data_IF_432401098029
#
_entry.id   IF_432401098029
#
_cell.length_a   1.000
_cell.length_b   1.000
_cell.length_c   1.000
_cell.angle_alpha   90.00
_cell.angle_beta   90.00
_cell.angle_gamma   90.00
#
_symmetry.space_group_name_H-M   'P 1'
#
loop_
_entity.id
_entity.type
_entity.pdbx_description
1 polymer ?
#
# COMPACT_ATOMS: atom_id res chain seq x y z
N UNK A 1 -53.02 32.46 35.40
CA UNK A 1 -53.34 30.80 35.91
C UNK A 1 -52.44 30.49 36.32
N UNK A 2 -52.10 30.69 37.76
CA UNK A 2 -51.48 30.08 38.45
C UNK A 2 -52.15 29.71 39.82
N UNK A 3 -51.80 28.55 39.79
CA UNK A 3 -52.20 27.32 40.73
C UNK A 3 -51.19 27.27 41.16
N UNK A 4 -51.27 27.37 42.78
CA UNK A 4 -50.71 27.11 43.80
C UNK A 4 -51.06 25.17 44.06
N UNK A 5 -49.95 24.89 44.37
CA UNK A 5 -49.88 23.55 45.14
C UNK A 5 -48.80 23.38 46.07
N UNK A 6 -49.13 23.64 47.19
CA UNK A 6 -48.74 22.99 48.25
C UNK A 6 -48.21 21.82 47.78
N UNK A 7 -46.47 21.39 48.75
CA UNK A 7 -46.13 20.06 49.03
C UNK A 7 -45.97 19.82 50.01
N UNK A 8 -46.67 18.78 50.65
CA UNK A 8 -46.61 18.00 51.43
C UNK A 8 -45.73 17.12 52.02
N UNK A 9 -44.80 17.07 53.15
CA UNK A 9 -43.77 16.68 53.73
C UNK A 9 -44.13 15.63 54.29
N UNK A 10 -43.54 13.87 54.07
CA UNK A 10 -43.23 12.62 54.61
C UNK A 10 -42.50 13.19 55.71
N UNK A 11 -42.29 12.75 56.82
CA UNK A 11 -41.61 12.48 58.39
C UNK A 11 -41.28 10.83 57.99
N UNK A 12 -40.00 11.31 58.58
CA UNK A 12 -39.14 10.35 59.44
C UNK A 12 -38.74 8.87 58.97
N UNK A 13 -37.04 8.30 59.07
CA UNK A 13 -36.85 7.13 58.61
C UNK A 13 -36.02 6.96 57.54
N UNK A 14 -34.79 6.66 57.32
CA UNK A 14 -33.59 6.52 57.79
C UNK A 14 -32.22 5.79 57.24
N UNK A 15 -30.87 6.54 57.20
CA UNK A 15 -30.06 6.07 56.47
C UNK A 15 -29.27 6.33 55.41
N UNK A 16 -28.43 6.85 55.55
CA UNK A 16 -27.50 7.20 54.39
C UNK A 16 -27.25 6.28 53.33
N UNK A 17 -26.82 6.67 51.65
CA UNK A 17 -25.98 7.72 51.61
C UNK A 17 -25.88 7.45 50.39
N UNK A 18 -25.88 8.19 48.97
CA UNK A 18 -25.44 8.76 47.48
C UNK A 18 -26.36 7.74 47.01
N UNK A 19 -27.09 8.48 46.22
CA UNK A 19 -27.60 8.10 44.39
C UNK A 19 -26.29 8.34 43.88
N UNK A 20 -25.90 7.79 43.05
CA UNK A 20 -25.02 7.97 41.66
C UNK A 20 -26.19 7.23 40.17
N UNK A 21 -26.75 8.38 39.87
CA UNK A 21 -26.85 7.93 38.49
C UNK A 21 -26.02 7.62 37.49
N UNK A 22 -25.45 6.48 37.03
CA UNK A 22 -24.74 6.67 36.09
C UNK A 22 -25.55 6.54 34.48
N UNK A 23 -25.30 8.18 34.17
CA UNK A 23 -26.29 8.35 32.22
C UNK A 23 -25.22 7.07 31.31
N UNK A 24 -26.21 6.53 30.73
CA UNK A 24 -26.35 5.99 29.58
C UNK A 24 -25.51 6.78 28.47
N UNK A 25 -24.22 6.30 28.30
CA UNK A 25 -23.66 7.18 26.86
C UNK A 25 -23.48 5.61 25.82
N UNK A 26 -24.52 6.24 24.68
CA UNK A 26 -24.37 5.36 23.85
C UNK A 26 -22.89 5.59 23.34
N UNK A 27 -22.14 5.00 23.08
CA UNK A 27 -20.82 5.15 22.35
C UNK A 27 -21.54 4.20 20.48
N UNK A 28 -22.09 5.37 20.06
CA UNK A 28 -22.01 5.02 18.31
C UNK A 28 -20.65 4.48 18.13
N UNK A 29 -19.96 3.42 18.59
CA UNK A 29 -18.82 2.94 17.89
C UNK A 29 -18.29 3.46 16.25
N UNK A 30 -17.70 4.74 16.02
CA UNK A 30 -17.67 4.74 14.67
C UNK A 30 -16.93 3.05 14.50
N UNK A 31 -17.16 2.64 13.78
CA UNK A 31 -16.49 1.33 13.08
C UNK A 31 -15.93 2.65 11.51
N UNK A 32 -14.21 2.64 12.37
CA UNK A 32 -13.93 2.46 10.60
C UNK A 32 -13.91 1.55 9.80
N UNK A 33 -14.26 1.85 8.87
CA UNK A 33 -14.50 0.80 7.39
C UNK A 33 -12.46 0.78 7.24
N UNK A 34 -12.38 0.45 7.85
CA UNK A 34 -10.66 -0.55 7.31
C UNK A 34 -11.24 -2.15 7.16
N UNK A 35 -12.02 -1.52 5.65
CA UNK A 35 -11.68 -3.32 5.34
C UNK A 35 -10.05 -3.44 5.71
N UNK A 36 -9.96 -5.04 6.16
CA UNK A 36 -8.69 -5.49 6.46
C UNK A 36 -8.38 -5.31 4.99
N UNK A 37 -7.86 -4.88 4.62
CA UNK A 37 -7.02 -5.58 3.88
C UNK A 37 -6.22 -6.27 4.05
N UNK A 38 -6.67 -8.15 3.41
CA UNK A 38 -5.63 -9.04 3.16
C UNK A 38 -4.44 -9.08 3.23
N UNK A 39 -4.14 -9.54 3.89
CA UNK A 39 -2.07 -9.76 3.92
C UNK A 39 -1.39 -9.81 2.87
N UNK A 40 -1.36 -8.24 2.33
CA UNK A 40 -0.98 -8.15 0.78
C UNK A 40 0.50 -7.65 1.04
N UNK A 41 1.07 -8.68 1.06
CA UNK A 41 2.66 -8.57 1.21
C UNK A 41 3.53 -7.07 0.52
N UNK A 42 3.56 -5.87 1.47
CA UNK A 42 4.65 -4.93 1.39
C UNK A 42 5.83 -5.27 0.90
N UNK A 43 6.29 -4.68 -0.64
CA UNK A 43 7.77 -5.39 -1.36
C UNK A 43 8.00 -4.10 -1.32
N UNK A 44 9.75 -4.68 -0.64
CA UNK A 44 10.58 -3.16 -0.76
C UNK A 44 11.58 -3.65 -2.49
N UNK A 45 10.74 -2.84 -3.52
CA UNK A 45 11.42 -2.62 -4.88
C UNK A 45 12.52 -1.81 -4.98
N UNK A 46 13.47 -2.47 -5.59
CA UNK A 46 14.83 -1.59 -5.91
C UNK A 46 15.21 -2.04 -7.73
N UNK A 47 15.39 -1.63 -8.12
CA UNK A 47 15.06 -1.53 -9.52
C UNK A 47 14.69 -0.24 -10.47
N UNK A 48 14.31 -0.94 -11.97
CA UNK A 48 14.71 -0.20 -13.22
C UNK A 48 13.02 -0.16 -13.37
N UNK A 49 11.95 0.54 -13.62
CA UNK A 49 10.41 0.87 -13.35
C UNK A 49 10.22 1.50 -15.12
N UNK A 50 9.66 1.01 -16.13
CA UNK A 50 9.16 1.45 -16.93
C UNK A 50 7.71 1.48 -17.53
N UNK A 51 7.25 1.97 -18.27
CA UNK A 51 5.78 1.68 -18.56
C UNK A 51 5.76 0.57 -19.80
N UNK A 52 6.76 0.66 -20.61
CA UNK A 52 6.54 -1.02 -21.17
C UNK A 52 7.84 -2.20 -20.82
N UNK A 53 7.61 -3.15 -21.15
CA UNK A 53 8.47 -3.86 -21.72
C UNK A 53 9.64 -3.64 -22.36
N UNK A 54 9.24 -3.20 -23.49
CA UNK A 54 10.24 -2.60 -24.36
C UNK A 54 11.52 -1.73 -23.99
N UNK A 55 11.23 -0.95 -23.30
CA UNK A 55 11.68 0.33 -22.94
C UNK A 55 12.68 -0.16 -21.48
N UNK A 56 12.02 -0.99 -20.34
CA UNK A 56 12.85 -1.70 -20.04
C UNK A 56 14.23 -2.72 -20.16
N UNK A 57 13.60 -3.45 -21.83
CA UNK A 57 14.87 -4.28 -22.62
C UNK A 57 15.78 -2.97 -23.15
N UNK A 58 14.96 -2.18 -23.92
CA UNK A 58 16.19 -0.90 -23.90
C UNK A 58 16.97 -0.07 -23.34
N UNK A 59 16.54 0.28 -22.21
CA UNK A 59 17.59 0.59 -20.87
C UNK A 59 18.47 -0.36 -20.42
N UNK A 60 18.26 -1.69 -20.29
CA UNK A 60 19.14 -2.67 -19.91
C UNK A 60 20.74 -3.04 -20.98
N UNK A 61 19.60 -2.73 -21.73
CA UNK A 61 20.64 -2.70 -23.35
C UNK A 61 21.60 -1.59 -23.05
N UNK A 62 21.42 -0.28 -22.31
CA UNK A 62 22.50 1.03 -22.23
C UNK A 62 22.77 0.78 -20.87
N UNK A 63 22.39 -0.03 -19.93
CA UNK A 63 22.73 0.03 -18.49
C UNK A 63 24.03 -1.07 -18.24
N UNK A 64 24.40 -1.62 -19.51
CA UNK A 64 25.43 -2.97 -19.81
C UNK A 64 26.92 -1.67 -20.43
N UNK A 65 26.82 -0.82 -20.45
CA UNK A 65 27.38 0.67 -21.13
C UNK A 65 27.82 1.52 -20.02
N UNK A 66 26.59 2.11 -19.68
CA UNK A 66 26.79 3.20 -18.93
C UNK A 66 26.24 3.06 -17.45
N UNK A 67 25.83 3.92 -16.47
CA UNK A 67 25.67 4.00 -15.03
C UNK A 67 23.92 3.77 -15.35
N UNK A 68 23.06 3.18 -14.04
CA UNK A 68 21.88 3.12 -14.07
C UNK A 68 20.83 4.40 -14.65
N UNK A 69 21.26 5.57 -13.91
CA UNK A 69 20.99 6.80 -13.92
C UNK A 69 21.21 7.20 -15.61
N UNK A 70 22.41 7.23 -16.17
CA UNK A 70 22.39 7.67 -17.70
C UNK A 70 22.12 7.04 -18.44
N UNK A 71 21.48 5.20 -18.35
CA UNK A 71 20.67 5.01 -19.02
C UNK A 71 19.36 5.40 -19.20
N UNK A 72 18.46 5.53 -18.03
CA UNK A 72 17.02 6.36 -17.73
C UNK A 72 17.15 7.13 -18.40
N UNK A 73 18.43 8.11 -18.49
CA UNK A 73 18.17 9.62 -18.77
C UNK A 73 17.68 9.43 -20.62
N UNK A 74 18.72 8.47 -21.14
CA UNK A 74 18.84 7.89 -21.93
C UNK A 74 17.43 8.06 -23.06
N UNK A 75 16.47 6.96 -22.10
CA UNK A 75 15.51 6.54 -22.52
C UNK A 75 14.70 7.72 -22.16
N UNK A 76 14.52 8.12 -21.39
CA UNK A 76 13.31 9.13 -20.87
C UNK A 76 13.56 10.68 -22.22
N UNK A 77 13.93 10.96 -23.31
CA UNK A 77 14.06 11.47 -23.92
C UNK A 77 13.15 13.03 -23.82
N UNK A 78 11.89 12.69 -24.76
CA UNK A 78 11.01 13.98 -24.23
C UNK A 78 9.87 13.35 -23.46
N UNK A 79 9.92 12.40 -23.03
CA UNK A 79 9.07 12.10 -21.61
C UNK A 79 9.84 11.39 -20.60
N UNK A 80 9.17 11.30 -19.18
CA UNK A 80 9.60 10.58 -18.25
C UNK A 80 8.78 9.18 -18.27
N UNK A 81 9.63 8.11 -19.17
CA UNK A 81 8.77 6.19 -18.91
C UNK A 81 9.32 5.72 -18.35
N UNK A 82 10.77 5.73 -18.13
CA UNK A 82 11.49 4.83 -17.15
C UNK A 82 11.92 5.41 -15.70
N UNK A 83 11.75 5.15 -14.49
CA UNK A 83 12.87 5.95 -12.86
C UNK A 83 13.60 4.29 -12.34
N UNK A 84 14.79 5.31 -12.44
CA UNK A 84 15.74 3.58 -11.72
C UNK A 84 15.70 4.35 -10.08
N UNK A 85 15.09 3.60 -9.28
CA UNK A 85 14.43 3.84 -7.88
C UNK A 85 15.20 3.00 -7.49
N UNK A 86 16.34 3.84 -6.05
CA UNK A 86 17.07 2.94 -5.10
C UNK A 86 16.40 2.59 -3.83
N UNK A 87 15.08 3.20 -3.44
CA UNK A 87 14.48 3.19 -2.13
C UNK A 87 12.82 3.04 -2.69
N UNK A 88 11.88 2.19 -3.44
CA UNK A 88 10.56 2.55 -2.81
C UNK A 88 9.88 1.06 -2.60
N UNK A 89 8.84 1.48 -1.85
CA UNK A 89 8.12 0.44 -0.92
C UNK A 89 6.55 0.20 -1.56
N UNK A 90 6.32 -0.11 -2.36
CA UNK A 90 4.94 -0.55 -3.34
C UNK A 90 4.10 -1.84 -2.98
N UNK A 91 2.71 -1.78 -3.06
CA UNK A 91 1.92 -3.04 -3.00
C UNK A 91 1.38 -2.90 -4.20
N UNK A 92 2.39 -4.24 -4.85
CA UNK A 92 1.75 -4.79 -6.02
C UNK A 92 0.84 -6.17 -5.57
N UNK A 93 -0.02 -6.70 -6.55
CA UNK A 93 -0.87 -7.85 -6.40
C UNK A 93 -0.44 -8.37 -8.11
N UNK A 94 -0.74 -10.18 -7.67
CA UNK A 94 -0.40 -11.09 -8.37
C UNK A 94 1.21 -10.60 -9.22
N UNK A 95 2.04 -10.60 -9.04
CA UNK A 95 3.59 -10.59 -9.29
C UNK A 95 3.94 -12.33 -10.21
N UNK A 96 4.41 -12.10 -11.54
CA UNK A 96 4.21 -13.31 -12.28
C UNK A 96 6.09 -12.86 -12.88
N UNK A 97 6.62 -13.93 -12.38
CA UNK A 97 7.86 -13.89 -13.36
C UNK A 97 8.17 -14.58 -14.65
N UNK A 98 8.53 -13.44 -15.65
CA UNK A 98 8.39 -13.38 -17.18
C UNK A 98 10.04 -14.03 -17.74
N UNK A 99 10.85 -13.46 -16.56
CA UNK A 99 12.16 -14.28 -17.72
C UNK A 99 13.06 -14.03 -16.37
N UNK A 100 13.65 -14.82 -16.60
CA UNK A 100 15.18 -15.05 -15.14
C UNK A 100 16.70 -13.91 -16.57
N UNK A 101 17.17 -13.10 -15.96
CA UNK A 101 18.14 -12.68 -16.73
C UNK A 101 19.85 -13.42 -16.08
N UNK A 102 20.40 -14.18 -16.22
CA UNK A 102 21.18 -14.90 -16.34
C UNK A 102 22.74 -13.81 -16.16
N UNK A 103 23.69 -14.42 -15.10
CA UNK A 103 24.71 -13.31 -14.98
C UNK A 103 25.50 -13.72 -13.63
N UNK A 104 26.37 -12.67 -12.94
CA UNK A 104 26.83 -13.29 -11.66
C UNK A 104 25.83 -12.92 -10.68
N UNK A 105 25.14 -12.10 -10.93
CA UNK A 105 23.95 -11.70 -10.00
C UNK A 105 22.70 -11.77 -11.01
N UNK A 106 21.88 -12.67 -11.01
CA UNK A 106 20.89 -12.55 -11.54
C UNK A 106 19.49 -12.01 -11.21
N UNK A 107 18.76 -11.44 -12.14
CA UNK A 107 18.18 -10.64 -12.21
C UNK A 107 16.50 -10.77 -12.73
N UNK A 108 15.37 -11.27 -11.66
CA UNK A 108 14.37 -12.08 -12.01
C UNK A 108 12.97 -10.65 -12.66
N UNK A 109 12.56 -10.68 -13.82
CA UNK A 109 11.48 -9.61 -14.64
C UNK A 109 10.27 -10.06 -13.90
N UNK A 110 9.73 -9.05 -13.44
CA UNK A 110 8.17 -9.14 -13.31
C UNK A 110 7.45 -8.40 -13.66
N UNK A 111 6.30 -9.16 -14.17
CA UNK A 111 4.38 -8.18 -14.74
C UNK A 111 3.57 -8.27 -13.15
N UNK A 112 3.19 -7.15 -12.73
CA UNK A 112 2.07 -7.17 -11.67
C UNK A 112 1.07 -6.09 -11.97
N UNK A 113 0.42 -6.03 -10.85
CA UNK A 113 -0.33 -4.51 -10.40
C UNK A 113 -0.21 -3.87 -9.45
N UNK A 114 0.22 -2.99 -9.87
CA UNK A 114 0.69 -1.62 -8.78
C UNK A 114 -1.13 -1.09 -8.35
N UNK A 115 -1.03 -1.25 -7.30
CA UNK A 115 -2.36 -1.09 -5.93
C UNK A 115 -2.09 -0.06 -5.39
N UNK A 116 -0.82 0.09 -4.92
CA UNK A 116 -0.37 1.29 -3.72
C UNK A 116 1.02 1.65 -3.68
N UNK A 117 1.14 3.05 -3.00
CA UNK A 117 2.52 3.24 -2.43
C UNK A 117 2.73 3.56 -1.09
N UNK A 118 4.25 3.47 -0.99
CA UNK A 118 4.16 4.05 0.93
C UNK A 118 5.18 5.18 0.56
N UNK A 119 4.10 6.03 1.08
CA UNK A 119 4.38 7.31 1.34
C UNK A 119 4.91 7.96 3.18
N UNK A 120 6.25 8.10 3.51
CA UNK A 120 6.19 8.89 4.84
C UNK A 120 5.56 7.57 5.67
N UNK A 121 5.52 6.23 5.58
CA UNK A 121 4.93 5.19 6.46
C UNK A 121 3.65 4.53 6.53
N UNK A 122 2.58 5.69 5.67
CA UNK A 122 1.18 5.61 5.49
C UNK A 122 1.20 4.51 3.69
N UNK A 123 0.26 3.91 3.31
CA UNK A 123 -0.03 3.16 1.99
C UNK A 123 -1.09 4.41 1.40
N UNK A 124 -0.93 4.96 0.51
CA UNK A 124 -1.61 5.79 -0.80
C UNK A 124 -1.67 4.63 -1.74
N UNK A 125 -2.79 4.75 -2.12
CA UNK A 125 -3.66 3.63 -2.99
C UNK A 125 -3.49 3.92 -4.86
N UNK A 126 -3.33 3.58 -5.36
CA UNK A 126 -3.15 3.74 -6.67
C UNK A 126 -4.38 3.03 -7.66
N UNK A 127 -5.30 4.23 -8.24
CA UNK A 127 -6.44 3.80 -8.49
C UNK A 127 -6.95 4.43 -9.75
N UNK A 128 -6.98 3.90 -11.51
CA UNK A 128 -7.31 2.76 -10.80
C UNK A 128 -5.44 1.80 -10.71
N UNK A 129 -5.87 0.84 -10.56
CA UNK A 129 -4.26 -0.40 -10.54
C UNK A 129 -3.66 -0.33 -11.86
N UNK A 130 -2.18 -0.05 -11.95
CA UNK A 130 -2.01 0.02 -13.23
C UNK A 130 -0.69 -1.11 -13.37
N UNK A 131 -0.64 -1.85 -14.49
CA UNK A 131 -0.48 -2.64 -14.82
C UNK A 131 1.22 -2.02 -15.10
N UNK A 132 2.54 -3.28 -14.38
CA UNK A 132 3.52 -2.58 -14.43
C UNK A 132 4.92 -3.88 -14.72
N UNK A 133 5.72 -3.29 -15.17
CA UNK A 133 7.00 -4.43 -15.19
C UNK A 133 8.12 -4.03 -14.54
N UNK A 134 9.00 -4.73 -13.68
CA UNK A 134 10.14 -4.11 -12.48
C UNK A 134 11.19 -5.64 -13.13
N UNK A 135 12.04 -5.28 -12.28
CA UNK A 135 13.45 -6.19 -12.42
C UNK A 135 13.95 -5.71 -11.00
N UNK A 136 14.11 -7.36 -10.30
CA UNK A 136 14.90 -7.46 -8.85
C UNK A 136 15.59 -8.51 -8.98
N UNK A 137 16.65 -8.14 -8.11
CA UNK A 137 17.99 -9.25 -7.97
C UNK A 137 16.97 -10.62 -7.16
N UNK A 138 16.22 -10.08 -6.40
CA UNK A 138 15.32 -11.45 -5.22
C UNK A 138 14.57 -12.36 -6.40
N UNK A 139 14.14 -13.93 -6.36
CA UNK A 139 12.95 -14.11 -6.75
C UNK A 139 11.75 -14.39 -5.13
N UNK A 140 10.85 -13.48 -6.09
CA UNK A 140 9.86 -13.05 -4.99
C UNK A 140 9.08 -14.83 -4.92
N UNK A 141 9.21 -15.21 -3.69
CA UNK A 141 8.33 -16.80 -3.37
C UNK A 141 7.40 -17.40 -3.98
N UNK A 142 6.15 -16.18 -3.88
CA UNK A 142 4.64 -16.24 -4.52
C UNK A 142 4.34 -16.27 -5.87
N UNK A 143 5.15 -15.44 -6.71
CA UNK A 143 5.39 -15.42 -8.09
C UNK A 143 5.42 -16.64 -8.47
N UNK A 144 4.67 -16.86 -9.03
CA UNK A 144 4.86 -18.18 -10.49
C UNK A 144 5.54 -17.73 -11.56
N UNK A 145 6.28 -18.62 -11.92
CA UNK A 145 6.81 -18.32 -13.63
C UNK A 145 6.09 -18.67 -15.29
N UNK A 146 5.98 -17.42 -15.33
CA UNK A 146 4.81 -17.33 -16.75
C UNK A 146 4.99 -18.52 -16.99
N UNK A 147 4.39 -19.46 -17.57
CA UNK A 147 4.34 -20.82 -18.10
C UNK A 147 4.40 -21.04 -19.62
N UNK A 148 5.46 -21.53 -20.20
CA UNK A 148 5.97 -21.61 -21.34
C UNK A 148 4.54 -22.65 -21.66
N UNK A 149 3.30 -22.40 -22.69
CA UNK A 149 2.54 -23.49 -22.98
C UNK A 149 3.24 -23.70 -24.56
#
# INVERSE_FOLDING_TARGET
MSKHIQISMPRKGGGHSLRVVATLIAFLGFVPGGAALAENSTHRLQGLFCNTEKQVNETLGYMRRVSPRVAVERTNNSAIVCTFVDLLHYVVEHPVVIEEIGGSFPLFKYEGSLVGVEVGGAIRPVTPPVNVFFVMPEKLVDAPLEGRA
#
